data_IF_604523014881
#
_entry.id   IF_604523014881
#
_cell.length_a   1.000
_cell.length_b   1.000
_cell.length_c   1.000
_cell.angle_alpha   90.00
_cell.angle_beta   90.00
_cell.angle_gamma   90.00
#
_symmetry.space_group_name_H-M   'P 1'
#
loop_
_entity.id
_entity.type
_entity.pdbx_description
1 polymer ?
#
# COMPACT_ATOMS: atom_id res chain seq x y z
N UNK A 1 -1.48 -8.54 12.17
CA UNK A 1 -1.89 -7.86 11.04
C UNK A 1 -1.91 -6.09 11.81
N UNK A 2 -2.26 -6.32 12.89
CA UNK A 2 -1.87 -4.85 14.02
C UNK A 2 -0.64 -4.51 13.93
N UNK A 3 0.21 -5.51 13.69
CA UNK A 3 1.89 -5.46 14.07
C UNK A 3 2.22 -4.95 12.59
N UNK A 4 1.81 -5.24 11.66
CA UNK A 4 1.76 -5.04 9.94
C UNK A 4 1.73 -3.61 9.72
N UNK A 5 0.37 -2.94 10.26
CA UNK A 5 -0.24 -2.06 9.94
C UNK A 5 0.47 -0.87 10.52
N UNK A 6 0.96 -1.26 12.10
CA UNK A 6 1.99 -0.36 12.70
C UNK A 6 3.75 0.06 12.03
N UNK A 7 4.06 -0.88 11.71
CA UNK A 7 4.96 -1.08 10.62
C UNK A 7 4.41 -0.46 9.54
N UNK A 8 3.93 -0.49 9.02
CA UNK A 8 3.78 0.45 7.71
C UNK A 8 3.85 1.89 8.18
N UNK A 9 2.64 2.34 8.67
CA UNK A 9 2.65 3.80 9.37
C UNK A 9 3.91 4.20 9.74
N UNK A 10 5.19 3.79 10.01
CA UNK A 10 6.55 4.17 10.65
C UNK A 10 7.40 3.89 9.25
N UNK A 11 6.83 2.78 8.41
CA UNK A 11 8.02 2.29 7.23
C UNK A 11 7.98 3.04 5.95
N UNK A 12 6.37 3.54 5.33
CA UNK A 12 5.68 4.03 4.37
C UNK A 12 5.17 5.21 4.33
N UNK A 13 6.01 6.37 3.49
CA UNK A 13 5.32 7.31 3.24
C UNK A 13 4.06 7.74 2.99
N UNK A 14 3.67 8.64 3.23
CA UNK A 14 1.52 8.69 3.10
C UNK A 14 1.01 8.43 1.51
N UNK A 15 1.76 8.57 0.71
CA UNK A 15 1.00 7.87 -0.49
C UNK A 15 0.69 6.38 -1.24
N UNK A 16 2.14 5.74 -0.21
CA UNK A 16 2.64 4.66 -0.68
C UNK A 16 1.58 3.55 0.41
N UNK A 17 1.46 3.96 1.78
CA UNK A 17 0.69 3.51 3.05
C UNK A 17 -0.58 3.72 1.84
N UNK A 18 -1.12 5.12 1.60
CA UNK A 18 -2.23 5.11 1.11
C UNK A 18 -2.59 3.88 0.33
N UNK A 19 -1.99 3.73 -0.62
CA UNK A 19 -2.34 2.58 -1.71
C UNK A 19 -2.10 1.53 -1.34
N UNK A 20 -1.34 0.49 -0.30
CA UNK A 20 -1.31 -0.24 0.66
C UNK A 20 -2.79 -0.65 1.16
N UNK A 21 -3.74 0.41 1.80
CA UNK A 21 -4.40 0.46 2.50
C UNK A 21 -5.58 0.12 1.78
N UNK A 22 -5.52 1.36 0.60
CA UNK A 22 -6.72 0.60 -0.24
C UNK A 22 -6.92 -0.71 -1.35
N UNK A 23 -5.46 -0.99 -1.23
CA UNK A 23 -5.17 -2.27 -2.21
C UNK A 23 -5.37 -3.34 -1.28
N UNK A 24 -5.31 -3.58 -0.12
CA UNK A 24 -5.38 -4.64 0.51
C UNK A 24 -6.41 -4.30 2.16
N UNK A 25 -7.47 -3.28 1.55
CA UNK A 25 -8.70 -3.04 2.47
C UNK A 25 -8.20 -3.14 3.99
N UNK A 26 -7.09 -2.77 3.86
CA UNK A 26 -6.75 -2.72 5.84
C UNK A 26 -7.05 -1.90 6.71
N UNK A 27 -7.54 -0.63 6.09
CA UNK A 27 -8.76 0.46 6.98
C UNK A 27 -9.75 -0.01 7.17
N UNK A 28 -10.29 -1.73 6.94
CA UNK A 28 -11.62 -1.52 6.79
C UNK A 28 -12.66 -1.27 5.81
N UNK A 29 -12.00 -1.15 4.72
CA UNK A 29 -12.73 -1.08 3.14
C UNK A 29 -12.50 -1.95 2.51
N UNK A 30 -13.11 -2.07 1.56
CA UNK A 30 -13.56 -3.56 0.64
C UNK A 30 -11.84 -3.18 0.06
N UNK A 31 -11.21 -4.27 -0.17
CA UNK A 31 -9.77 -4.19 -1.27
C UNK A 31 -10.13 -3.37 -2.59
N UNK A 32 -9.66 -2.90 -3.34
CA UNK A 32 -9.19 -2.28 -4.18
C UNK A 32 -8.52 -2.56 -5.84
N UNK A 33 -8.98 -2.60 -6.39
CA UNK A 33 -7.64 -2.78 -8.17
C UNK A 33 -7.10 -1.95 -8.26
N UNK A 34 -5.83 -1.90 -8.78
CA UNK A 34 -4.53 -1.08 -9.35
C UNK A 34 -5.72 0.15 -9.92
N UNK A 35 -6.26 -0.64 -11.11
CA UNK A 35 -7.11 1.11 -11.50
C UNK A 35 -8.19 1.74 -10.84
N UNK A 36 -8.60 1.26 -9.94
CA UNK A 36 -9.54 2.11 -8.97
C UNK A 36 -8.96 2.85 -8.24
N UNK A 37 -7.55 2.40 -7.80
CA UNK A 37 -6.82 3.33 -6.84
C UNK A 37 -6.30 4.22 -7.79
N UNK A 38 -5.82 4.14 -9.24
CA UNK A 38 -5.00 4.84 -9.68
C UNK A 38 -5.95 6.00 -10.53
N UNK A 39 -7.90 5.64 -10.34
CA UNK A 39 -8.73 6.87 -10.54
C UNK A 39 -9.14 7.52 -9.45
N UNK A 40 -8.69 6.80 -8.41
CA UNK A 40 -8.93 8.07 -6.95
C UNK A 40 -7.72 8.93 -6.82
N UNK A 41 -6.93 8.61 -7.27
CA UNK A 41 -5.64 9.48 -6.58
C UNK A 41 -5.31 10.24 -7.93
N UNK A 42 -5.37 9.91 -8.82
CA UNK A 42 -5.64 10.33 -10.25
C UNK A 42 -3.94 10.57 -10.91
N UNK A 43 -3.32 9.09 -10.84
CA UNK A 43 -2.05 8.70 -11.18
C UNK A 43 -2.45 7.66 -12.20
N UNK A 44 -1.37 6.91 -12.77
CA UNK A 44 -1.30 5.85 -13.90
C UNK A 44 -1.32 5.04 -12.96
N UNK A 45 -1.95 3.68 -13.71
CA UNK A 45 -2.16 2.07 -12.81
C UNK A 45 -1.15 1.56 -12.64
N UNK A 46 0.21 1.89 -13.86
CA UNK A 46 1.33 1.64 -13.86
C UNK A 46 2.16 2.23 -12.32
N UNK A 47 2.24 3.60 -11.82
CA UNK A 47 2.54 3.86 -11.07
C UNK A 47 2.36 3.61 -9.88
N UNK A 48 0.66 3.41 -9.93
CA UNK A 48 0.05 2.53 -8.40
C UNK A 48 1.58 1.06 -8.17
N UNK A 49 1.00 0.12 -9.62
CA UNK A 49 1.94 -1.20 -9.51
C UNK A 49 3.10 -0.36 -8.58
N UNK A 50 4.26 0.03 -8.89
CA UNK A 50 5.13 0.55 -8.90
C UNK A 50 5.75 1.09 -7.22
N UNK A 51 4.69 1.75 -6.94
CA UNK A 51 4.78 2.35 -5.28
C UNK A 51 3.94 0.81 -4.62
N UNK A 52 3.14 0.26 -5.24
CA UNK A 52 3.11 -1.06 -4.08
C UNK A 52 3.93 -2.03 -4.58
N UNK A 53 5.00 -2.52 -5.08
CA UNK A 53 5.73 -3.23 -5.11
C UNK A 53 6.65 -2.34 -4.37
N UNK A 54 7.13 -1.34 -4.85
CA UNK A 54 8.21 -0.85 -3.86
C UNK A 54 7.92 -1.07 -1.87
N UNK A 55 6.33 -0.31 -1.45
CA UNK A 55 6.17 -0.60 -0.45
C UNK A 55 6.06 -1.98 0.46
N UNK A 56 5.52 -3.12 -0.74
CA UNK A 56 5.68 -4.24 -0.55
C UNK A 56 7.37 -4.75 -0.28
N UNK A 57 7.79 -4.26 -0.80
CA UNK A 57 9.04 -4.55 -0.32
C UNK A 57 10.18 -4.32 0.77
N UNK A 58 9.22 -3.12 1.12
CA UNK A 58 9.59 -2.68 2.07
C UNK A 58 9.44 -3.07 3.73
N UNK A 59 8.04 -3.65 3.37
CA UNK A 59 7.29 -4.52 4.04
C UNK A 59 7.94 -5.69 4.41
N UNK A 60 8.06 -6.33 3.39
CA UNK A 60 8.62 -7.74 3.43
C UNK A 60 10.31 -7.79 4.01
N UNK A 61 11.41 -6.26 3.63
CA UNK A 61 12.32 -6.74 4.07
C UNK A 61 12.39 -6.24 5.67
N UNK A 62 11.63 -5.92 6.23
CA UNK A 62 11.39 -5.45 7.80
C UNK A 62 10.87 -6.81 8.88
N UNK A 63 9.91 -7.64 7.88
CA UNK A 63 9.44 -8.91 8.36
C UNK A 63 10.47 -9.91 8.79
N UNK A 64 10.89 -9.90 7.51
CA UNK A 64 11.66 -11.75 7.08
C UNK A 64 13.41 -11.92 7.86
N UNK A 65 13.29 -11.12 9.23
CA UNK A 65 13.54 -11.23 10.21
C UNK A 65 13.66 -12.70 10.82
#
# INVERSE_FOLDING_TARGET
IKLLYEKMKSLLKDRERTIIELRFGLDGHKPKTQNEIAKMMGISRSYVSRIETKAIGKLAKEIKE
#
